data_IF_411292646066
#
_entry.id   IF_411292646066
#
_cell.length_a   1.000
_cell.length_b   1.000
_cell.length_c   1.000
_cell.angle_alpha   90.00
_cell.angle_beta   90.00
_cell.angle_gamma   90.00
#
_symmetry.space_group_name_H-M   'P 1'
#
loop_
_entity.id
_entity.type
_entity.pdbx_description
1 polymer ?
#
# COMPACT_ATOMS: atom_id res chain seq x y z
N UNK A 1 -11.22 -18.57 3.88
CA UNK A 1 -10.16 -17.73 4.55
C UNK A 1 -9.68 -18.54 5.23
N UNK A 2 -7.83 -18.70 5.04
CA UNK A 2 -7.31 -19.07 5.80
C UNK A 2 -6.98 -18.76 6.95
N UNK A 3 -5.66 -19.86 7.87
CA UNK A 3 -4.79 -19.42 9.08
C UNK A 3 -3.83 -18.40 8.81
N UNK A 4 -3.53 -17.43 9.79
CA UNK A 4 -2.46 -17.38 9.91
C UNK A 4 -1.03 -17.69 9.79
N UNK A 5 -0.18 -16.65 9.53
CA UNK A 5 1.32 -17.95 9.23
C UNK A 5 2.26 -18.35 10.62
N UNK A 6 1.41 -17.29 11.58
CA UNK A 6 2.39 -16.79 12.95
C UNK A 6 1.69 -17.12 14.01
N UNK A 7 1.70 -17.88 15.21
CA UNK A 7 0.93 -17.94 16.18
C UNK A 7 1.07 -16.13 17.15
N UNK A 8 2.12 -15.92 17.19
CA UNK A 8 2.47 -14.38 17.78
C UNK A 8 1.66 -13.35 17.12
N UNK A 9 1.38 -13.39 16.07
CA UNK A 9 1.11 -12.64 15.16
C UNK A 9 -0.41 -12.25 15.58
N UNK A 10 -1.01 -12.78 16.10
CA UNK A 10 -2.70 -13.18 16.35
C UNK A 10 -2.83 -12.43 18.07
N UNK A 11 -1.98 -12.71 18.80
CA UNK A 11 -1.57 -11.65 20.27
C UNK A 11 -1.91 -10.49 19.76
N UNK A 12 -0.76 -10.32 18.90
CA UNK A 12 -0.79 -8.93 18.07
C UNK A 12 -2.12 -8.10 17.73
N UNK A 13 -2.58 -9.02 16.57
CA UNK A 13 -4.04 -8.54 15.97
C UNK A 13 -5.03 -7.80 17.59
N UNK A 14 -5.23 -9.29 18.47
CA UNK A 14 -5.91 -9.12 19.66
C UNK A 14 -5.73 -7.84 20.35
N UNK A 15 -4.22 -7.75 20.26
CA UNK A 15 -4.03 -6.39 21.05
C UNK A 15 -4.56 -5.34 20.18
N UNK A 16 -4.34 -5.34 18.94
CA UNK A 16 -5.11 -3.82 18.23
C UNK A 16 -6.65 -3.65 18.13
N UNK A 17 -7.37 -5.04 18.66
CA UNK A 17 -8.56 -5.04 18.92
C UNK A 17 -9.01 -4.63 20.43
N UNK A 18 -8.45 -4.96 21.17
CA UNK A 18 -8.51 -4.42 22.84
C UNK A 18 -8.64 -2.73 22.79
N UNK A 19 -7.39 -2.31 22.32
CA UNK A 19 -7.01 -1.14 21.87
C UNK A 19 -8.41 -0.63 21.70
N UNK A 20 -8.66 -0.82 20.16
CA UNK A 20 -9.90 -0.42 20.04
C UNK A 20 -11.44 -0.26 20.03
N UNK A 21 -11.55 -1.19 21.26
CA UNK A 21 -12.50 -1.69 22.14
C UNK A 21 -12.39 -0.41 23.06
N UNK A 22 -11.30 -0.32 24.04
CA UNK A 22 -10.68 0.07 25.60
C UNK A 22 -11.29 2.09 24.59
N UNK A 23 -11.13 1.83 23.43
CA UNK A 23 -11.49 3.75 23.14
C UNK A 23 -12.70 3.59 22.55
N UNK A 24 -13.80 2.94 22.66
CA UNK A 24 -15.22 2.94 22.42
C UNK A 24 -15.25 2.54 21.05
N UNK A 25 -14.46 2.03 19.68
CA UNK A 25 -15.15 1.56 18.43
C UNK A 25 -15.67 0.15 19.02
N UNK A 26 -16.36 0.02 17.70
CA UNK A 26 -17.72 -1.28 18.06
C UNK A 26 -17.41 -2.20 17.41
N UNK A 27 -17.20 -3.30 17.61
CA UNK A 27 -17.07 -4.54 16.72
C UNK A 27 -18.26 -5.39 16.19
N UNK A 28 -19.02 -5.15 14.62
CA UNK A 28 -19.97 -5.14 14.10
C UNK A 28 -20.41 -6.58 13.54
N UNK A 29 -19.52 -6.82 13.30
CA UNK A 29 -19.16 -8.63 12.33
C UNK A 29 -17.76 -8.76 13.11
N UNK A 30 -17.92 -10.32 13.79
CA UNK A 30 -16.94 -11.39 13.91
C UNK A 30 -17.38 -12.36 13.50
N UNK A 31 -16.37 -12.91 12.61
CA UNK A 31 -16.87 -14.86 12.31
C UNK A 31 -15.86 -15.33 12.38
N UNK A 32 -15.85 -16.60 13.35
CA UNK A 32 -14.28 -17.34 13.05
C UNK A 32 -14.82 -18.17 11.98
N UNK A 33 -13.25 -19.07 11.83
CA UNK A 33 -13.31 -20.34 11.25
C UNK A 33 -14.06 -21.05 11.75
N UNK A 34 -14.74 -22.26 11.12
CA UNK A 34 -15.70 -23.25 11.32
C UNK A 34 -14.51 -24.58 12.50
N UNK A 35 -15.24 -25.48 12.61
CA UNK A 35 -15.01 -26.86 13.18
C UNK A 35 -13.52 -27.09 12.27
N UNK A 36 -12.56 -26.94 12.93
CA UNK A 36 -11.06 -26.98 12.33
C UNK A 36 -10.98 -28.61 12.60
N UNK A 37 -10.19 -29.29 11.76
CA UNK A 37 -10.33 -30.87 11.39
C UNK A 37 -9.46 -31.21 12.70
N UNK A 38 -9.58 -32.45 13.68
CA UNK A 38 -8.64 -33.01 14.22
C UNK A 38 -7.38 -33.24 13.79
N UNK A 39 -6.24 -32.82 14.74
CA UNK A 39 -4.42 -32.78 15.03
C UNK A 39 -4.52 -31.29 14.05
N UNK A 40 -5.25 -30.23 13.71
CA UNK A 40 -4.95 -28.74 12.94
C UNK A 40 -4.52 -27.75 14.24
N UNK A 41 -3.37 -27.19 13.83
CA UNK A 41 -2.96 -25.92 14.50
C UNK A 41 -4.09 -25.58 14.49
N UNK A 42 -4.52 -24.82 15.75
CA UNK A 42 -5.39 -23.34 15.47
C UNK A 42 -4.83 -22.55 15.57
N UNK A 43 -4.46 -21.73 14.23
CA UNK A 43 -3.98 -20.52 13.84
C UNK A 43 -4.95 -19.29 13.14
N UNK A 44 -6.20 -19.94 12.86
CA UNK A 44 -7.45 -19.06 12.81
C UNK A 44 -7.91 -17.77 13.56
N UNK A 45 -7.79 -16.73 12.55
CA UNK A 45 -8.48 -15.52 13.36
C UNK A 45 -9.35 -14.82 13.04
N UNK A 46 -10.37 -14.45 13.81
CA UNK A 46 -12.04 -13.94 13.12
C UNK A 46 -11.87 -12.99 12.60
N UNK A 47 -12.78 -12.86 11.17
CA UNK A 47 -12.83 -12.05 10.63
C UNK A 47 -13.58 -11.02 11.24
N UNK A 48 -12.98 -9.56 11.43
CA UNK A 48 -13.47 -8.76 12.56
C UNK A 48 -13.66 -7.38 11.19
N UNK A 49 -15.03 -6.60 11.37
CA UNK A 49 -15.52 -5.25 10.80
C UNK A 49 -15.75 -4.69 11.97
N UNK A 50 -14.89 -3.34 12.11
CA UNK A 50 -14.58 -2.27 13.43
C UNK A 50 -15.19 -1.35 12.57
N UNK A 51 -16.55 -0.75 13.61
CA UNK A 51 -16.74 0.46 12.57
C UNK A 51 -16.02 1.88 14.10
N UNK A 52 -16.23 3.07 13.84
CA UNK A 52 -16.31 4.14 14.92
C UNK A 52 -14.75 4.08 15.40
N UNK A 53 -13.90 3.71 14.53
CA UNK A 53 -12.83 3.89 14.31
C UNK A 53 -12.26 5.61 14.07
N UNK A 54 -10.96 5.87 14.81
CA UNK A 54 -10.31 6.73 14.38
C UNK A 54 -8.74 6.98 14.61
N UNK A 55 -7.81 7.67 13.91
CA UNK A 55 -6.14 7.65 13.82
C UNK A 55 -6.03 7.68 15.24
N UNK A 56 -6.64 8.14 15.94
CA UNK A 56 -6.13 7.87 17.57
C UNK A 56 -6.08 6.52 17.72
N UNK A 57 -6.23 5.67 17.46
CA UNK A 57 -6.03 4.30 17.37
C UNK A 57 -5.05 3.57 16.70
N UNK A 58 -4.58 2.52 17.60
CA UNK A 58 -3.59 1.73 17.16
C UNK A 58 -3.69 1.38 16.22
N UNK A 59 -5.07 0.15 16.02
CA UNK A 59 -5.55 -0.12 14.92
C UNK A 59 -5.24 0.60 13.48
N UNK A 60 -5.64 1.96 13.57
CA UNK A 60 -5.62 3.13 12.05
C UNK A 60 -4.52 3.41 12.11
N UNK A 61 -3.06 3.07 12.95
CA UNK A 61 -1.39 3.58 12.78
C UNK A 61 -0.82 2.53 12.75
N UNK A 62 -1.21 1.59 12.51
CA UNK A 62 -0.47 0.21 12.03
C UNK A 62 -1.25 -0.53 11.42
N UNK A 63 -0.13 -1.18 10.94
CA UNK A 63 -0.52 -2.53 10.05
C UNK A 63 -1.22 -3.56 10.53
N UNK A 64 -2.47 -3.79 10.94
CA UNK A 64 -2.55 -5.19 11.39
C UNK A 64 -2.01 -6.63 10.16
N UNK A 65 -2.25 -6.16 9.07
CA UNK A 65 -1.87 -7.37 8.13
C UNK A 65 -2.55 -8.75 8.87
N UNK A 66 -3.77 -8.59 8.78
CA UNK A 66 -4.91 -9.96 9.03
C UNK A 66 -5.98 -9.06 8.96
N UNK A 67 -7.46 -10.45 9.20
CA UNK A 67 -8.74 -10.18 8.95
C UNK A 67 -9.63 -9.23 9.85
N UNK A 68 -9.09 -7.78 9.88
CA UNK A 68 -9.64 -6.70 10.11
C UNK A 68 -9.49 -5.50 9.53
N UNK A 69 -11.08 -5.24 9.20
CA UNK A 69 -11.69 -3.96 8.55
C UNK A 69 -12.06 -3.08 9.36
N UNK A 70 -11.36 -2.12 9.70
CA UNK A 70 -11.71 -1.17 10.27
C UNK A 70 -12.40 0.19 9.49
N UNK A 71 -13.22 0.49 9.67
CA UNK A 71 -13.98 1.74 8.97
C UNK A 71 -14.36 2.66 9.99
N UNK A 72 -14.34 3.95 9.30
CA UNK A 72 -13.78 5.82 9.59
C UNK A 72 -14.56 6.30 8.77
N UNK A 73 -15.89 7.07 9.13
CA UNK A 73 -16.86 8.01 8.68
C UNK A 73 -16.11 9.35 8.33
N UNK A 74 -16.64 10.02 7.24
CA UNK A 74 -16.00 11.07 7.00
C UNK A 74 -17.13 11.79 5.91
N UNK A 75 -17.26 13.28 6.10
CA UNK A 75 -18.01 14.53 6.61
C UNK A 75 -18.21 15.18 4.89
N UNK A 76 -16.79 14.97 4.53
CA UNK A 76 -16.31 15.88 2.99
C UNK A 76 -15.21 14.71 2.14
N UNK A 77 -14.79 15.81 1.31
CA UNK A 77 -14.01 15.02 0.19
C UNK A 77 -12.17 15.58 0.49
N UNK A 78 -12.69 17.04 0.65
CA UNK A 78 -11.43 17.69 1.68
C UNK A 78 -11.12 16.49 3.12
N UNK A 79 -11.96 15.92 3.78
CA UNK A 79 -11.73 15.80 5.07
C UNK A 79 -10.91 14.11 4.80
N UNK A 80 -11.61 13.65 3.65
CA UNK A 80 -11.01 12.13 3.09
C UNK A 80 -9.78 12.27 2.29
N UNK A 81 -9.73 13.04 1.82
CA UNK A 81 -8.22 13.10 1.27
C UNK A 81 -7.67 13.65 2.69
N UNK A 82 -7.30 13.92 3.68
CA UNK A 82 -6.63 14.77 4.80
C UNK A 82 -6.19 13.17 5.32
N UNK A 83 -7.46 12.62 5.88
CA UNK A 83 -7.18 11.39 6.48
C UNK A 83 -6.87 10.51 5.74
N UNK A 84 -6.64 9.90 4.39
CA UNK A 84 -6.00 8.95 3.65
C UNK A 84 -4.34 9.22 3.64
N UNK A 85 -4.40 10.82 3.72
CA UNK A 85 -2.84 11.13 3.46
C UNK A 85 -2.50 11.57 4.68
N UNK A 86 -2.98 11.27 5.87
CA UNK A 86 -1.98 11.37 7.59
C UNK A 86 -1.78 9.86 7.58
N UNK A 87 -1.88 8.76 6.98
CA UNK A 87 -1.45 7.65 7.12
C UNK A 87 0.41 7.80 6.60
N UNK A 88 1.34 6.81 7.86
CA UNK A 88 2.41 6.90 7.45
C UNK A 88 3.27 5.76 5.98
N UNK A 89 1.93 5.34 5.57
CA UNK A 89 2.11 4.54 4.55
C UNK A 89 1.28 5.09 3.20
N UNK A 90 1.75 4.72 1.83
CA UNK A 90 1.05 5.35 0.99
C UNK A 90 1.29 4.25 -0.26
N UNK A 91 1.11 2.84 -0.31
CA UNK A 91 1.34 2.18 -0.73
C UNK A 91 0.39 2.19 -2.28
N UNK A 92 -0.78 1.81 -1.72
CA UNK A 92 -2.23 1.63 -2.42
C UNK A 92 -3.44 2.29 -2.12
N UNK A 93 -4.31 2.38 -3.27
CA UNK A 93 -5.85 3.14 -2.40
C UNK A 93 -6.71 2.30 -3.68
N UNK A 94 -8.21 2.15 -3.18
CA UNK A 94 -9.14 2.77 -3.95
C UNK A 94 -10.52 3.21 -3.80
N UNK A 95 -10.74 3.96 -4.42
CA UNK A 95 -11.81 5.23 -4.53
C UNK A 95 -13.02 4.68 -4.93
N UNK A 96 -14.20 4.60 -4.32
CA UNK A 96 -15.52 4.05 -4.90
C UNK A 96 -16.27 5.03 -5.33
N UNK A 97 -17.28 5.62 -6.55
CA UNK A 97 -18.22 6.22 -6.09
C UNK A 97 -19.33 6.37 -7.32
N UNK A 98 -20.07 6.85 -7.37
CA UNK A 98 -21.50 6.86 -8.38
C UNK A 98 -20.56 8.07 -9.43
N UNK A 99 -20.30 8.76 -8.46
CA UNK A 99 -19.49 10.15 -9.89
C UNK A 99 -18.11 9.47 -10.05
N UNK A 100 -17.91 8.97 -11.59
CA UNK A 100 -16.49 8.75 -11.95
C UNK A 100 -15.72 10.32 -11.69
N UNK A 101 -15.62 11.01 -12.57
CA UNK A 101 -15.00 12.75 -11.49
C UNK A 101 -14.49 12.49 -10.41
N UNK A 102 -15.60 12.85 -9.31
CA UNK A 102 -15.58 13.07 -8.36
C UNK A 102 -14.03 11.80 -7.67
N UNK A 103 -14.55 10.45 -7.98
CA UNK A 103 -13.22 9.69 -7.47
C UNK A 103 -12.58 9.74 -8.01
N UNK A 104 -12.03 10.60 -9.51
CA UNK A 104 -10.32 10.78 -9.81
C UNK A 104 -10.18 11.87 -9.12
N UNK A 105 -10.96 12.59 -8.89
CA UNK A 105 -10.39 14.22 -7.91
C UNK A 105 -9.90 13.08 -6.73
N UNK A 106 -10.69 12.63 -6.35
CA UNK A 106 -10.13 12.05 -4.65
C UNK A 106 -8.82 11.05 -5.05
N UNK A 107 -8.51 10.46 -5.81
CA UNK A 107 -7.56 9.32 -6.02
C UNK A 107 -6.12 10.09 -6.56
N UNK A 108 -6.41 11.55 -7.33
CA UNK A 108 -5.32 12.02 -7.46
C UNK A 108 -4.67 12.51 -7.02
N UNK A 109 -5.20 13.09 -5.92
CA UNK A 109 -5.19 13.90 -4.11
C UNK A 109 -4.25 13.15 -3.01
N UNK A 110 -4.76 11.44 -2.88
CA UNK A 110 -3.99 10.58 -2.48
C UNK A 110 -2.54 10.53 -2.68
N UNK A 111 -1.76 10.47 -1.52
CA UNK A 111 -0.35 10.26 -1.66
C UNK A 111 -0.35 8.95 -1.58
N UNK A 112 -0.04 8.01 -2.72
CA UNK A 112 0.39 6.60 -2.55
C UNK A 112 0.38 6.36 -4.01
N UNK A 113 1.47 4.96 -4.55
CA UNK A 113 1.93 4.81 -5.33
C UNK A 113 0.54 4.21 -6.31
N UNK A 114 0.00 3.81 -6.15
CA UNK A 114 -1.52 2.88 -7.25
C UNK A 114 -2.46 3.38 -6.37
N UNK A 115 -3.49 3.41 -7.30
CA UNK A 115 -4.99 3.99 -7.10
C UNK A 115 -5.79 3.18 -8.05
N UNK A 116 -6.74 2.37 -7.15
CA UNK A 116 -8.14 2.02 -8.01
C UNK A 116 -8.85 2.83 -8.11
N UNK A 117 -9.83 3.05 -9.24
CA UNK A 117 -11.14 3.83 -9.18
C UNK A 117 -12.07 2.91 -9.58
N UNK A 118 -13.36 2.59 -8.42
CA UNK A 118 -14.47 1.75 -8.86
C UNK A 118 -14.19 0.24 -8.82
N UNK A 119 -12.86 0.07 -8.35
CA UNK A 119 -12.48 -1.61 -8.07
C UNK A 119 -11.35 -1.47 -7.21
N UNK A 120 -10.85 -2.28 -6.66
CA UNK A 120 -9.80 -3.10 -5.63
C UNK A 120 -8.93 -3.95 -5.72
N UNK A 121 -7.81 -3.84 -6.15
CA UNK A 121 -6.48 -4.88 -6.09
C UNK A 121 -6.31 -4.56 -7.90
N UNK A 122 -7.28 -4.31 -8.85
CA UNK A 122 -6.99 -4.17 -10.34
C UNK A 122 -5.77 -3.77 -10.53
N UNK A 123 -4.86 -2.56 -10.04
CA UNK A 123 -3.67 -2.21 -10.35
C UNK A 123 -2.44 -3.48 -10.53
N UNK A 124 -2.77 -4.18 -9.26
CA UNK A 124 -1.85 -5.47 -8.61
C UNK A 124 -2.03 -6.76 -10.15
N UNK A 125 -3.17 -6.43 -10.98
CA UNK A 125 -3.24 -7.20 -11.96
C UNK A 125 -3.15 -6.58 -13.30
N UNK A 126 -2.82 -5.67 -13.18
CA UNK A 126 -2.37 -5.13 -14.48
C UNK A 126 -0.95 -5.31 -14.66
N UNK A 127 -0.39 -6.30 -15.13
CA UNK A 127 1.23 -6.28 -15.44
C UNK A 127 2.00 -5.05 -15.92
N UNK A 128 1.76 -4.42 -16.35
CA UNK A 128 1.93 -3.11 -17.63
C UNK A 128 1.94 -2.03 -16.81
N UNK A 129 1.13 -1.42 -15.32
CA UNK A 129 1.14 -0.72 -14.53
C UNK A 129 2.51 -0.94 -13.84
N UNK A 130 3.12 0.17 -13.49
CA UNK A 130 3.95 0.11 -11.86
C UNK A 130 3.19 -0.20 -10.85
N UNK A 131 3.87 -0.89 -9.55
CA UNK A 131 3.92 -1.49 -8.81
C UNK A 131 4.42 -1.06 -7.55
N UNK A 132 4.55 0.13 -6.79
CA UNK A 132 5.22 0.78 -5.81
C UNK A 132 4.30 1.12 -4.87
N UNK A 133 5.19 2.06 -3.93
CA UNK A 133 4.36 3.06 -3.02
C UNK A 133 5.57 3.97 -2.07
N UNK A 134 5.10 5.02 -1.99
CA UNK A 134 5.63 6.32 -1.49
C UNK A 134 5.86 6.30 0.43
N UNK A 135 5.93 7.78 0.73
CA UNK A 135 6.12 7.44 2.53
C UNK A 135 7.39 5.99 2.76
N UNK A 136 6.29 5.71 3.87
CA UNK A 136 6.99 4.36 4.65
C UNK A 136 7.14 2.75 3.86
N UNK A 137 5.79 3.02 3.01
CA UNK A 137 5.72 2.31 1.94
C UNK A 137 6.80 1.74 0.86
N UNK A 138 7.98 2.37 0.99
CA UNK A 138 9.12 2.08 -0.04
C UNK A 138 9.27 2.94 -0.93
N UNK A 139 10.21 3.11 -2.05
CA UNK A 139 10.63 3.81 -2.80
C UNK A 139 10.78 2.76 -3.78
N UNK A 140 10.82 3.26 -5.62
CA UNK A 140 10.99 2.22 -6.35
C UNK A 140 9.59 1.76 -6.46
N UNK A 141 9.80 0.60 -7.71
CA UNK A 141 8.81 -0.26 -7.83
C UNK A 141 9.22 -1.59 -8.80
N UNK A 142 8.05 -2.26 -9.28
CA UNK A 142 7.95 -3.39 -10.18
C UNK A 142 6.84 -3.05 -11.11
N UNK A 143 6.84 -4.19 -12.19
CA UNK A 143 6.16 -3.78 -13.09
C UNK A 143 5.86 -2.99 -13.86
N UNK A 144 5.54 -2.74 -14.97
CA UNK A 144 5.75 -1.93 -16.59
C UNK A 144 7.05 -1.70 -16.58
N UNK A 145 6.80 -0.81 -17.49
CA UNK A 145 8.57 -0.47 -18.31
C UNK A 145 9.66 -0.04 -17.14
N UNK A 146 8.90 0.86 -15.67
CA UNK A 146 9.69 1.42 -14.64
C UNK A 146 10.14 0.48 -14.01
N UNK A 147 9.83 -0.76 -13.70
CA UNK A 147 10.26 -2.41 -13.21
C UNK A 147 11.21 -2.70 -14.01
N UNK A 148 10.99 -2.99 -15.03
CA UNK A 148 11.91 -3.29 -16.06
C UNK A 148 13.30 -2.60 -16.21
N UNK A 149 12.76 -1.60 -16.11
CA UNK A 149 14.45 -0.79 -15.85
C UNK A 149 15.47 -0.43 -14.71
N UNK A 150 14.55 -0.54 -13.63
CA UNK A 150 14.71 -0.73 -12.48
C UNK A 150 15.96 -1.98 -12.15
N UNK A 151 15.85 -3.17 -13.33
CA UNK A 151 16.27 -4.23 -14.00
C UNK A 151 17.51 -4.04 -14.31
N UNK A 152 17.88 -2.69 -15.05
CA UNK A 152 18.95 -2.63 -16.20
C UNK A 152 19.83 -1.35 -15.81
N UNK A 153 21.37 -1.38 -15.75
CA UNK A 153 22.29 -0.71 -15.49
C UNK A 153 22.19 0.48 -16.37
N UNK A 154 21.83 1.86 -16.56
CA UNK A 154 22.43 2.63 -17.00
C UNK A 154 23.36 3.13 -17.41
N UNK A 155 23.68 3.17 -18.53
CA UNK A 155 25.22 3.79 -19.29
C UNK A 155 25.01 4.72 -20.03
N UNK A 156 25.65 5.83 -19.19
CA UNK A 156 25.73 7.01 -19.90
C UNK A 156 27.08 6.98 -21.19
N UNK A 157 26.74 7.45 -22.68
CA UNK A 157 28.05 7.03 -23.19
C UNK A 157 27.78 8.47 -24.25
N UNK A 158 29.24 9.41 -24.73
CA UNK A 158 29.17 10.32 -25.18
C UNK A 158 30.32 10.39 -26.29
N UNK A 159 30.00 11.43 -27.75
CA UNK A 159 31.20 11.18 -29.06
C UNK A 159 31.29 12.12 -28.99
N UNK A 160 32.45 12.83 -29.79
CA UNK A 160 32.21 13.81 -30.25
C UNK A 160 31.18 13.92 -31.85
N UNK A 161 30.35 14.79 -31.65
CA UNK A 161 29.66 14.68 -33.08
C UNK A 161 30.15 14.53 -34.21
N UNK A 162 31.35 15.44 -34.63
CA UNK A 162 31.88 15.90 -35.39
C UNK A 162 33.63 15.48 -35.19
N UNK A 163 33.81 14.14 -35.04
CA UNK A 163 35.21 13.23 -34.96
C UNK A 163 36.06 13.57 -35.47
N UNK A 164 36.23 13.98 -36.69
CA UNK A 164 37.08 14.23 -37.74
C UNK A 164 37.72 15.93 -37.86
N UNK A 165 36.88 16.74 -37.21
CA UNK A 165 37.27 18.04 -37.21
C UNK A 165 37.12 18.53 -35.84
N UNK A 166 36.21 18.29 -34.97
CA UNK A 166 36.32 18.59 -33.55
C UNK A 166 36.52 17.08 -32.66
N UNK A 167 37.65 17.12 -32.18
CA UNK A 167 37.72 16.53 -31.10
C UNK A 167 38.47 16.05 -29.80
N UNK A 168 38.07 15.70 -28.99
CA UNK A 168 38.67 16.19 -27.55
C UNK A 168 40.04 14.95 -27.73
N UNK A 169 41.31 16.36 -27.45
CA UNK A 169 42.87 15.48 -27.74
C UNK A 169 43.12 14.73 -26.59
N UNK A 170 43.59 13.34 -26.82
CA UNK A 170 44.08 13.10 -25.34
C UNK A 170 45.55 13.65 -25.35
N UNK A 171 45.94 14.26 -23.81
CA UNK A 171 47.49 14.88 -23.71
C UNK A 171 48.28 13.63 -23.61
N UNK A 172 49.55 13.41 -24.02
CA UNK A 172 51.08 12.96 -24.24
C UNK A 172 51.26 12.65 -22.72
N UNK A 173 51.79 11.37 -22.79
CA UNK A 173 52.19 10.75 -21.34
C UNK A 173 53.07 11.27 -20.48
N UNK A 174 53.09 12.27 -19.53
CA UNK A 174 54.65 12.27 -18.88
C UNK A 174 55.19 11.43 -18.87
N UNK A 175 56.59 11.38 -19.23
CA UNK A 175 57.72 10.66 -18.99
C UNK A 175 58.59 11.29 -17.41
#
# INVERSE_FOLDING_TARGET
MGALCMHAHSEKLQGLINDALDKRAEIIARRSSGHIGEGAVDQYFPRTVIVNVNHSLRLMQQEAFGPIMPIMKFSSDEEVVKLANDSKFGLGCAVFSGSQSRATDIAFQINCGIAAINDFGATYMCQSLPFGGVKRSGFGGFGGAEGLRACCLVKAVVEDRWWPFIKTVIPKPVQ
#
